data_IF_200762345114
#
_entry.id   IF_200762345114
#
_cell.length_a   1.000
_cell.length_b   1.000
_cell.length_c   1.000
_cell.angle_alpha   90.00
_cell.angle_beta   90.00
_cell.angle_gamma   90.00
#
_symmetry.space_group_name_H-M   'P 1'
#
loop_
_entity.id
_entity.type
_entity.pdbx_description
1 polymer ?
#
# COMPACT_ATOMS: atom_id res chain seq x y z
N UNK A 1 34.40 -36.68 3.46
CA UNK A 1 33.51 -35.70 3.29
C UNK A 1 32.71 -35.58 3.88
N UNK A 2 32.56 -35.16 5.23
CA UNK A 2 31.63 -34.80 6.25
C UNK A 2 30.77 -33.94 6.21
N UNK A 3 29.57 -34.56 5.18
CA UNK A 3 28.30 -33.50 5.22
C UNK A 3 28.29 -32.42 6.42
N UNK A 4 28.23 -31.54 6.31
CA UNK A 4 27.88 -30.39 7.64
C UNK A 4 26.57 -30.84 7.51
N UNK A 5 26.23 -31.51 9.21
CA UNK A 5 24.66 -31.12 9.18
C UNK A 5 24.39 -30.04 9.25
N UNK A 6 23.57 -28.89 8.92
CA UNK A 6 23.32 -27.64 9.05
C UNK A 6 22.25 -27.25 10.28
N UNK A 7 23.25 -26.70 11.28
CA UNK A 7 22.15 -26.88 12.59
C UNK A 7 20.68 -26.57 11.58
N UNK A 8 19.52 -27.05 12.45
CA UNK A 8 18.07 -26.99 11.95
C UNK A 8 17.88 -25.19 12.32
N UNK A 9 18.85 -24.56 13.45
CA UNK A 9 18.78 -23.06 13.69
C UNK A 9 18.67 -22.47 12.96
N UNK A 10 19.87 -22.62 12.44
CA UNK A 10 20.64 -21.85 11.01
C UNK A 10 19.83 -22.33 9.94
N UNK A 11 18.81 -23.38 9.84
CA UNK A 11 18.28 -23.39 8.10
C UNK A 11 16.49 -22.67 8.50
N UNK A 12 16.66 -22.23 9.50
CA UNK A 12 14.82 -21.58 9.97
C UNK A 12 15.51 -20.16 10.17
N UNK A 13 16.15 -19.72 10.49
CA UNK A 13 17.07 -18.30 10.47
C UNK A 13 17.25 -17.65 9.09
N UNK A 14 17.79 -18.74 8.01
CA UNK A 14 17.80 -18.43 6.71
C UNK A 14 16.50 -18.81 5.46
N UNK A 15 15.77 -19.41 5.80
CA UNK A 15 14.37 -19.63 5.63
C UNK A 15 13.39 -18.30 6.22
N UNK A 16 13.65 -17.92 6.97
CA UNK A 16 12.97 -16.15 7.33
C UNK A 16 13.63 -15.26 6.49
N UNK A 17 14.72 -15.14 6.62
CA UNK A 17 15.74 -14.32 6.20
C UNK A 17 15.41 -14.15 4.31
N UNK A 18 14.97 -15.46 3.95
CA UNK A 18 14.99 -15.50 2.49
C UNK A 18 13.37 -14.91 2.39
N UNK A 19 12.22 -15.17 3.05
CA UNK A 19 10.88 -14.60 2.69
C UNK A 19 11.16 -13.28 3.23
N UNK A 20 11.94 -12.67 4.25
CA UNK A 20 12.05 -11.51 4.55
C UNK A 20 12.30 -10.66 3.58
N UNK A 21 13.34 -10.89 3.18
CA UNK A 21 14.04 -10.39 1.96
C UNK A 21 12.87 -9.82 0.88
N UNK A 22 12.14 -11.22 0.62
CA UNK A 22 11.12 -10.72 -0.86
C UNK A 22 9.88 -10.46 -0.60
N UNK A 23 9.63 -10.25 0.55
CA UNK A 23 8.69 -9.46 1.08
C UNK A 23 9.12 -7.84 1.16
N UNK A 24 10.25 -7.86 1.36
CA UNK A 24 10.73 -6.32 1.28
C UNK A 24 10.58 -5.90 0.40
N UNK A 25 11.39 -6.09 -0.81
CA UNK A 25 11.33 -5.93 -2.20
C UNK A 25 9.91 -5.42 -2.63
N UNK A 26 8.73 -6.07 -2.28
CA UNK A 26 7.51 -6.00 -2.94
C UNK A 26 7.07 -5.44 -2.34
N UNK A 27 7.85 -4.37 -0.92
CA UNK A 27 6.99 -3.25 -0.79
C UNK A 27 6.40 -2.13 -0.66
N UNK A 28 7.40 -2.26 -2.06
CA UNK A 28 6.86 -0.55 -2.86
C UNK A 28 5.92 -0.73 -3.75
N UNK A 29 4.29 -2.12 -3.76
CA UNK A 29 3.46 -2.39 -4.14
C UNK A 29 2.01 -1.20 -2.72
N UNK A 30 2.83 -1.77 -1.79
CA UNK A 30 1.85 -1.06 -0.87
C UNK A 30 2.76 0.58 -0.49
N UNK A 31 3.80 1.34 -1.22
CA UNK A 31 4.43 2.15 -1.35
C UNK A 31 5.41 2.79 -0.46
N UNK A 32 5.28 1.24 0.25
CA UNK A 32 6.35 1.39 1.53
C UNK A 32 7.72 0.93 1.04
N UNK A 33 9.01 1.71 1.67
CA UNK A 33 10.27 1.54 1.29
C UNK A 33 10.76 0.07 1.84
N UNK A 34 11.94 -0.64 1.01
CA UNK A 34 12.36 -1.80 1.28
C UNK A 34 13.03 -2.26 2.62
N UNK A 35 13.29 -0.94 3.31
CA UNK A 35 13.93 -0.99 4.72
C UNK A 35 12.69 -0.68 5.94
N UNK A 36 11.64 -0.20 5.64
CA UNK A 36 10.38 -0.51 6.05
C UNK A 36 9.62 -1.61 6.43
N UNK A 37 9.99 -2.52 4.81
CA UNK A 37 9.41 -3.57 4.62
C UNK A 37 10.01 -4.85 5.40
N UNK A 38 11.76 -4.74 5.42
CA UNK A 38 12.27 -5.55 6.45
C UNK A 38 12.21 -5.66 7.91
N UNK A 39 11.96 -4.05 8.72
CA UNK A 39 11.44 -3.49 9.63
C UNK A 39 9.91 -5.07 10.25
N UNK A 40 8.77 -5.10 8.70
CA UNK A 40 7.65 -5.61 8.78
C UNK A 40 8.30 -6.80 9.00
N UNK A 41 8.92 -7.48 7.95
CA UNK A 41 9.50 -8.78 7.70
C UNK A 41 10.09 -9.24 9.54
N UNK A 42 10.67 -8.88 9.99
CA UNK A 42 11.37 -8.86 11.07
C UNK A 42 10.28 -8.75 12.44
N UNK A 43 9.49 -7.97 12.70
CA UNK A 43 8.21 -7.95 13.36
C UNK A 43 7.33 -9.44 12.92
N UNK A 44 6.95 -9.87 12.10
CA UNK A 44 6.51 -10.63 11.62
C UNK A 44 7.11 -12.01 12.19
N UNK A 45 7.98 -12.18 12.78
CA UNK A 45 8.50 -13.65 12.70
C UNK A 45 9.06 -13.44 14.27
N UNK A 46 8.50 -12.53 14.97
CA UNK A 46 8.87 -12.52 16.14
C UNK A 46 7.95 -13.19 17.20
N UNK A 47 8.25 -13.90 18.08
CA UNK A 47 6.91 -14.66 18.63
C UNK A 47 6.53 -13.86 19.44
N UNK A 48 7.03 -12.47 19.89
CA UNK A 48 6.49 -11.54 21.46
C UNK A 48 6.34 -10.36 20.77
N UNK A 49 5.44 -9.22 21.22
CA UNK A 49 5.79 -8.29 20.90
C UNK A 49 6.96 -7.65 21.41
N UNK A 50 7.53 -6.29 19.77
CA UNK A 50 8.78 -6.02 20.22
C UNK A 50 8.40 -4.39 20.31
N UNK A 51 9.59 -4.32 20.79
CA UNK A 51 10.11 -2.60 21.33
C UNK A 51 11.13 -1.95 20.30
N UNK A 52 10.97 -0.37 19.49
CA UNK A 52 11.82 0.15 19.01
C UNK A 52 13.36 -0.01 19.54
N UNK A 53 13.60 -0.71 20.32
CA UNK A 53 14.95 -0.56 21.24
C UNK A 53 15.41 -2.08 20.34
N UNK A 54 14.70 -3.16 20.40
CA UNK A 54 15.08 -4.40 19.82
C UNK A 54 15.18 -4.32 18.74
N UNK A 55 14.62 -3.74 17.68
CA UNK A 55 14.24 -4.08 16.41
C UNK A 55 15.73 -2.95 15.82
N UNK A 56 15.62 -1.54 16.62
CA UNK A 56 17.10 -0.92 16.47
C UNK A 56 18.07 -1.71 16.30
N UNK A 57 18.37 -2.50 17.52
CA UNK A 57 19.54 -3.16 17.72
C UNK A 57 19.48 -4.54 16.25
N UNK A 58 18.62 -5.40 16.16
CA UNK A 58 18.56 -6.12 15.24
C UNK A 58 18.68 -5.97 14.12
N UNK A 59 18.09 -4.44 13.31
CA UNK A 59 18.15 -3.94 11.96
C UNK A 59 19.82 -3.50 11.95
N UNK A 60 20.09 -2.43 13.03
CA UNK A 60 21.14 -1.97 12.84
C UNK A 60 20.82 -0.58 12.75
N UNK A 61 19.78 0.02 12.83
CA UNK A 61 18.72 1.31 12.18
C UNK A 61 18.66 2.26 13.74
N UNK A 62 18.63 3.35 13.38
CA UNK A 62 18.33 4.17 14.45
C UNK A 62 17.02 4.13 14.87
N UNK A 63 16.90 4.23 16.21
CA UNK A 63 15.59 4.51 16.88
C UNK A 63 14.26 5.29 16.34
N UNK A 64 14.67 6.50 15.67
CA UNK A 64 14.41 7.56 15.00
C UNK A 64 13.42 6.65 13.78
N UNK A 65 14.32 6.39 12.95
CA UNK A 65 14.06 5.23 11.70
C UNK A 65 13.12 4.50 12.18
N UNK A 66 12.90 3.51 13.46
CA UNK A 66 12.08 2.37 13.71
C UNK A 66 10.97 3.19 14.07
N UNK A 67 11.06 4.12 15.05
CA UNK A 67 9.54 4.41 15.30
C UNK A 67 8.79 5.10 13.86
N UNK A 68 9.78 5.91 13.36
CA UNK A 68 9.09 6.02 11.60
C UNK A 68 8.51 5.18 10.96
N UNK A 69 9.28 3.88 10.71
CA UNK A 69 8.49 3.15 10.01
C UNK A 69 7.76 2.19 10.59
N UNK A 70 7.77 1.55 12.30
CA UNK A 70 6.30 1.42 12.91
C UNK A 70 5.22 2.42 12.83
N UNK A 71 5.34 3.95 12.45
CA UNK A 71 3.89 4.39 12.22
C UNK A 71 3.66 4.25 10.68
N UNK A 72 4.70 4.14 10.17
CA UNK A 72 4.08 3.56 8.34
C UNK A 72 3.61 2.47 8.27
N UNK A 73 4.12 1.71 8.74
CA UNK A 73 3.40 -0.35 9.03
C UNK A 73 1.85 0.13 9.55
N UNK A 74 1.56 0.95 10.58
CA UNK A 74 0.61 1.17 11.56
C UNK A 74 -0.48 1.86 10.76
N UNK A 75 -0.10 2.99 10.30
CA UNK A 75 -0.69 3.37 9.49
C UNK A 75 -1.53 2.28 7.92
N UNK A 76 -0.81 1.77 7.78
CA UNK A 76 -0.97 0.37 6.50
C UNK A 76 -1.99 -0.82 7.36
N UNK A 77 -2.13 -0.58 8.60
CA UNK A 77 -2.61 -1.77 9.60
C UNK A 77 -1.77 -3.05 8.85
N UNK A 78 -0.30 -2.98 9.27
CA UNK A 78 0.52 -4.07 9.16
C UNK A 78 1.09 -4.15 10.48
N UNK A 79 0.92 -3.23 11.28
CA UNK A 79 1.45 -3.60 12.95
C UNK A 79 0.47 -2.87 13.77
N UNK A 80 0.63 -3.05 14.97
CA UNK A 80 -0.22 -2.61 15.82
C UNK A 80 0.61 -2.71 16.96
N UNK A 81 0.09 -1.85 18.20
CA UNK A 81 0.36 -1.48 19.62
C UNK A 81 -0.16 -3.14 20.66
N UNK A 82 1.02 -3.16 21.09
CA UNK A 82 0.51 -4.40 22.07
C UNK A 82 0.82 -3.88 23.47
N UNK A 83 0.20 -4.19 24.47
CA UNK A 83 0.12 -4.08 25.95
C UNK A 83 0.79 -5.37 26.51
N UNK A 84 1.66 -5.07 27.69
CA UNK A 84 2.81 -6.25 28.28
C UNK A 84 2.48 -5.88 29.71
N UNK A 85 1.28 -6.25 30.35
CA UNK A 85 1.44 -5.84 32.42
C UNK A 85 3.40 -5.53 32.75
N UNK A 86 3.31 -4.77 33.46
CA UNK A 86 4.76 -4.41 33.91
C UNK A 86 6.03 -3.79 32.74
N UNK A 87 5.70 -3.64 31.48
CA UNK A 87 6.34 -3.01 30.36
C UNK A 87 6.00 -1.46 30.09
N UNK A 88 6.73 -0.84 30.13
CA UNK A 88 6.49 1.05 29.73
C UNK A 88 6.61 1.54 28.81
N UNK A 89 7.26 0.38 27.79
CA UNK A 89 7.23 0.56 26.51
C UNK A 89 6.39 0.62 25.75
N UNK A 90 6.52 1.41 25.15
CA UNK A 90 5.46 0.67 23.58
C UNK A 90 6.23 -0.31 22.72
N UNK A 91 4.90 -1.27 22.98
CA UNK A 91 5.73 -2.41 22.28
C UNK A 91 4.64 -2.79 20.73
N UNK A 92 4.98 -3.41 19.86
CA UNK A 92 4.67 -3.41 18.21
C UNK A 92 4.46 -5.30 18.21
N UNK A 93 3.27 -5.48 18.06
CA UNK A 93 3.22 -7.12 16.59
C UNK A 93 2.46 -6.88 15.76
N UNK A 94 3.06 -7.72 14.74
CA UNK A 94 2.01 -7.75 13.54
C UNK A 94 0.64 -7.76 13.78
N UNK A 95 -0.35 -7.74 13.05
CA UNK A 95 -1.96 -7.84 12.48
C UNK A 95 -1.83 -9.32 12.17
N UNK A 96 -2.52 -9.80 12.32
CA UNK A 96 -3.07 -10.84 12.15
C UNK A 96 -4.02 -11.08 10.49
N UNK A 97 -4.94 -10.03 10.44
CA UNK A 97 -5.29 -9.64 8.94
C UNK A 97 -4.64 -9.29 8.12
N UNK A 98 -3.46 -9.87 7.24
CA UNK A 98 -3.37 -9.22 6.15
C UNK A 98 -4.58 -8.94 5.09
N UNK A 99 -5.20 -9.28 4.75
CA UNK A 99 -6.65 -8.84 3.92
C UNK A 99 -6.93 -7.33 4.30
N UNK A 100 -6.61 -6.99 5.34
CA UNK A 100 -7.42 -5.86 6.22
C UNK A 100 -6.40 -4.79 5.86
N UNK A 101 -5.12 -5.18 5.62
CA UNK A 101 -3.37 -4.34 5.64
C UNK A 101 -3.68 -3.94 3.96
N UNK A 102 -4.07 -5.16 3.05
CA UNK A 102 -4.19 -5.11 2.01
C UNK A 102 -5.39 -3.96 1.13
N UNK A 103 -6.53 -4.48 1.85
CA UNK A 103 -7.53 -3.27 1.34
C UNK A 103 -7.38 -2.15 1.54
N UNK A 104 -6.76 -1.76 3.11
CA UNK A 104 -6.16 -0.15 3.51
C UNK A 104 -6.02 0.39 2.80
N UNK A 105 -4.69 -0.05 2.36
CA UNK A 105 -3.54 0.58 1.28
C UNK A 105 -3.76 0.64 -0.27
N UNK A 106 -4.58 -0.41 -0.73
CA UNK A 106 -5.34 -0.07 -1.60
C UNK A 106 -6.44 0.52 -2.01
N UNK A 107 -6.93 0.99 -0.82
CA UNK A 107 -8.25 1.93 -0.74
C UNK A 107 -7.60 3.07 -0.45
N UNK A 108 -6.73 3.55 0.22
CA UNK A 108 -6.45 4.70 0.55
C UNK A 108 -5.44 5.61 -0.86
N UNK A 109 -4.98 4.59 -2.02
CA UNK A 109 -4.18 4.96 -2.64
C UNK A 109 -5.01 5.07 -4.07
N UNK A 110 -5.96 4.70 -4.24
CA UNK A 110 -6.69 4.65 -5.22
C UNK A 110 -8.23 5.65 -5.29
N UNK A 111 -8.87 5.40 -3.49
CA UNK A 111 -9.37 6.87 -3.89
C UNK A 111 -9.41 8.24 -4.25
N UNK A 112 -7.86 8.19 -3.61
CA UNK A 112 -6.94 9.98 -3.97
C UNK A 112 -6.62 10.06 -5.12
N UNK A 113 -6.26 8.68 -6.06
CA UNK A 113 -6.01 8.78 -7.47
C UNK A 113 -7.24 9.44 -8.46
N UNK A 114 -8.47 8.48 -7.99
CA UNK A 114 -9.56 8.44 -8.83
C UNK A 114 -10.20 10.08 -8.69
N UNK A 115 -10.11 10.08 -7.70
CA UNK A 115 -10.85 11.41 -7.03
C UNK A 115 -10.01 12.87 -7.78
N UNK A 116 -8.82 12.66 -8.20
CA UNK A 116 -7.52 13.62 -8.50
C UNK A 116 -8.22 13.85 -10.03
N UNK A 117 -7.59 12.69 -11.14
CA UNK A 117 -7.72 12.47 -12.07
C UNK A 117 -9.63 12.44 -12.64
N UNK A 118 -10.35 12.36 -11.95
CA UNK A 118 -12.29 13.11 -12.29
C UNK A 118 -12.29 14.38 -12.20
N UNK A 119 -11.35 14.89 -10.91
CA UNK A 119 -11.19 16.22 -11.00
C UNK A 119 -10.50 17.25 -12.49
N UNK A 120 -9.57 16.58 -13.23
CA UNK A 120 -8.79 16.83 -13.74
C UNK A 120 -8.97 16.87 -14.91
N UNK A 121 -10.20 15.41 -15.46
CA UNK A 121 -11.00 14.65 -16.37
C UNK A 121 -12.13 15.99 -17.09
N UNK A 122 -12.79 16.65 -15.25
CA UNK A 122 -13.78 17.56 -15.42
C UNK A 122 -13.24 18.78 -16.02
N UNK A 123 -12.10 19.03 -15.27
CA UNK A 123 -11.76 20.51 -15.51
C UNK A 123 -11.03 21.04 -17.47
N UNK A 124 -10.45 19.65 -17.87
CA UNK A 124 -10.21 19.56 -18.92
C UNK A 124 -11.40 19.61 -20.19
N UNK A 125 -12.52 19.05 -19.68
CA UNK A 125 -13.59 19.10 -20.45
C UNK A 125 -14.83 20.24 -20.55
N UNK A 126 -14.91 20.88 -19.40
CA UNK A 126 -14.89 22.25 -19.67
C UNK A 126 -14.97 23.14 -20.37
N UNK A 127 -12.92 22.76 -19.68
CA UNK A 127 -11.75 24.27 -20.73
C UNK A 127 -12.15 24.02 -22.11
N UNK A 128 -13.05 22.55 -22.68
CA UNK A 128 -12.64 22.20 -23.99
C UNK A 128 -13.96 22.77 -24.59
N UNK A 129 -15.04 22.62 -23.71
CA UNK A 129 -16.39 22.99 -24.35
C UNK A 129 -16.65 24.54 -24.12
N UNK A 130 -16.12 25.41 -23.20
CA UNK A 130 -15.88 26.63 -23.17
C UNK A 130 -15.22 27.05 -24.47
N UNK A 131 -14.20 26.62 -25.17
CA UNK A 131 -13.04 26.68 -26.05
C UNK A 131 -14.28 26.41 -27.77
N UNK A 132 -14.81 25.41 -27.32
CA UNK A 132 -15.70 25.03 -28.38
C UNK A 132 -16.94 25.97 -28.65
N UNK A 133 -17.60 26.68 -27.61
CA UNK A 133 -18.48 27.37 -27.61
C UNK A 133 -18.53 28.89 -28.13
N UNK A 134 -16.81 29.24 -27.55
CA UNK A 134 -16.81 31.04 -27.41
C UNK A 134 -15.76 31.48 -28.50
N UNK A 135 -14.95 30.21 -29.20
CA UNK A 135 -13.94 30.37 -30.22
C UNK A 135 -14.51 30.27 -31.75
N UNK A 136 -13.91 30.62 -32.73
CA UNK A 136 -14.10 30.09 -33.72
C UNK A 136 -13.11 29.58 -34.39
N UNK A 137 -13.04 27.98 -34.44
CA UNK A 137 -12.53 26.76 -34.34
C UNK A 137 -12.40 26.67 -36.25
N UNK A 138 -11.12 26.30 -36.24
CA UNK A 138 -10.84 25.77 -37.97
C UNK A 138 -11.31 24.39 -37.85
N UNK A 139 -11.96 23.50 -39.06
CA UNK A 139 -11.70 22.55 -39.20
C UNK A 139 -10.96 21.50 -38.48
N UNK A 140 -9.88 21.57 -38.62
CA UNK A 140 -8.43 20.72 -37.87
C UNK A 140 -8.71 20.71 -36.16
N UNK A 141 -9.06 22.21 -35.48
CA UNK A 141 -9.34 22.52 -33.93
C UNK A 141 -10.24 21.69 -33.65
N UNK A 142 -11.38 20.96 -34.65
CA UNK A 142 -12.72 21.55 -33.93
C UNK A 142 -12.70 19.60 -33.97
N UNK A 143 -12.14 18.99 -34.77
CA UNK A 143 -11.84 17.66 -35.06
C UNK A 143 -10.69 17.15 -33.92
N UNK A 144 -9.91 17.71 -33.69
CA UNK A 144 -8.96 17.72 -32.33
C UNK A 144 -9.89 17.56 -30.76
N UNK A 145 -10.47 18.72 -31.04
CA UNK A 145 -11.52 19.02 -29.81
C UNK A 145 -12.37 17.90 -29.55
N UNK A 146 -13.26 17.38 -30.74
CA UNK A 146 -13.81 16.23 -30.56
C UNK A 146 -13.34 15.48 -29.97
N UNK A 147 -12.00 14.52 -30.60
CA UNK A 147 -11.33 13.50 -30.24
C UNK A 147 -10.90 13.46 -29.24
N UNK A 148 -10.51 14.52 -28.61
CA UNK A 148 -10.19 14.66 -26.86
C UNK A 148 -11.55 14.44 -26.25
N UNK A 149 -12.16 14.76 -26.32
CA UNK A 149 -13.98 15.36 -25.60
C UNK A 149 -14.16 13.69 -25.64
N UNK A 150 -14.11 13.09 -26.68
CA UNK A 150 -14.39 11.35 -26.53
C UNK A 150 -13.28 11.07 -25.41
N UNK A 151 -11.86 10.85 -25.88
CA UNK A 151 -11.17 10.53 -25.16
C UNK A 151 -11.46 10.78 -23.41
N UNK A 152 -11.65 12.21 -22.80
CA UNK A 152 -12.66 12.14 -21.90
C UNK A 152 -14.06 11.37 -21.03
N UNK A 153 -14.39 11.06 -22.14
CA UNK A 153 -15.39 10.53 -21.49
C UNK A 153 -15.48 8.88 -21.38
N UNK A 154 -14.32 8.14 -22.19
CA UNK A 154 -13.72 6.78 -21.74
C UNK A 154 -13.09 7.02 -20.56
N UNK A 155 -12.26 8.10 -19.98
CA UNK A 155 -11.20 7.75 -18.91
C UNK A 155 -12.42 8.22 -17.94
N UNK A 156 -13.39 9.37 -17.55
CA UNK A 156 -14.62 8.79 -16.79
C UNK A 156 -15.17 7.94 -16.84
N UNK A 157 -15.75 6.97 -17.38
CA UNK A 157 -15.93 5.79 -17.46
C UNK A 157 -15.14 5.20 -16.58
N UNK A 158 -13.90 4.62 -16.88
CA UNK A 158 -12.64 4.31 -16.28
C UNK A 158 -12.81 4.35 -14.95
N UNK A 159 -12.41 5.53 -14.34
CA UNK A 159 -12.26 6.10 -13.31
C UNK A 159 -13.61 6.18 -12.21
N UNK A 160 -14.74 5.99 -12.88
CA UNK A 160 -16.00 5.42 -12.37
C UNK A 160 -16.38 3.94 -11.62
N UNK A 161 -15.70 3.21 -12.76
CA UNK A 161 -15.45 2.02 -12.64
C UNK A 161 -14.54 1.29 -11.23
N UNK A 162 -13.76 2.28 -11.74
CA UNK A 162 -12.83 1.90 -10.45
C UNK A 162 -12.71 2.77 -8.95
N UNK A 163 -13.79 3.74 -9.27
CA UNK A 163 -14.14 3.92 -7.38
C UNK A 163 -15.43 2.79 -7.05
N UNK A 164 -15.87 2.10 -7.74
CA UNK A 164 -17.18 1.57 -7.72
C UNK A 164 -16.30 -0.18 -7.09
N UNK A 165 -14.54 -0.51 -7.93
CA UNK A 165 -13.83 -1.18 -6.86
C UNK A 165 -13.19 -1.15 -5.82
N UNK A 166 -12.69 0.33 -5.61
CA UNK A 166 -12.65 1.23 -4.29
C UNK A 166 -13.28 0.59 -3.43
N UNK A 167 -14.96 1.39 -3.65
CA UNK A 167 -15.69 0.96 -2.70
C UNK A 167 -15.96 -0.60 -2.13
N UNK A 168 -16.10 -1.51 -2.93
CA UNK A 168 -15.92 -2.99 -2.75
C UNK A 168 -14.97 -3.01 -1.80
N UNK A 169 -13.91 -3.11 -1.90
CA UNK A 169 -12.88 -3.12 -1.21
C UNK A 169 -13.20 -1.94 0.11
N UNK A 170 -13.46 -0.88 0.52
CA UNK A 170 -13.91 -0.02 1.58
C UNK A 170 -14.81 -0.89 2.61
N UNK A 171 -15.73 -1.35 1.64
CA UNK A 171 -17.05 -1.92 2.58
C UNK A 171 -17.10 -3.45 3.13
N UNK A 172 -15.76 -3.90 2.36
CA UNK A 172 -15.51 -5.26 2.56
C UNK A 172 -16.23 -6.10 1.85
N UNK A 173 -17.48 -5.91 0.53
CA UNK A 173 -17.84 -6.80 0.16
C UNK A 173 -17.41 -7.47 -0.42
N UNK A 174 -16.51 -7.10 -0.98
CA UNK A 174 -14.96 -8.25 -1.76
C UNK A 174 -15.15 -9.07 -1.22
N UNK A 175 -14.87 -9.20 0.11
CA UNK A 175 -14.85 -11.03 0.74
C UNK A 175 -15.87 -11.85 0.61
N UNK A 176 -17.43 -11.17 0.34
CA UNK A 176 -18.52 -12.04 0.14
C UNK A 176 -18.19 -12.60 -1.31
N UNK A 177 -17.75 -11.82 -2.17
CA UNK A 177 -17.74 -12.28 -3.53
C UNK A 177 -16.45 -13.22 -3.70
N UNK A 178 -15.34 -13.30 -2.75
CA UNK A 178 -13.89 -14.02 -2.95
C UNK A 178 -13.76 -13.89 -1.12
N UNK A 179 -14.34 -15.24 -0.67
CA UNK A 179 -14.13 -15.24 0.79
C UNK A 179 -12.59 -15.07 1.08
N UNK A 180 -12.09 -15.08 2.35
CA UNK A 180 -11.28 -15.04 3.34
C UNK A 180 -10.52 -16.37 3.65
N UNK A 181 -9.59 -17.08 3.23
CA UNK A 181 -9.34 -18.23 3.17
C UNK A 181 -8.79 -18.70 5.10
#
# INVERSE_FOLDING_TARGET
MVKELKNPCHQIEKAREDLIQELSQNMHLYGISESVGRLYGTVLFAHEPVTLDEMSQSLGMSKTSMSTGMRVLSEANMVEKAWKKGVRKDLYQPVDDWYKSFSTTFVKRWKVSVVNNLQAVHEMRDALLDIEQHQELNATEYTAVKADLHTLEQAEKYYNWLSEVTELFESGQIFELIPKK
#
